data_IF_610324730951
#
_entry.id   IF_610324730951
#
_cell.length_a   1.000
_cell.length_b   1.000
_cell.length_c   1.000
_cell.angle_alpha   90.00
_cell.angle_beta   90.00
_cell.angle_gamma   90.00
#
_symmetry.space_group_name_H-M   'P 1'
#
loop_
_entity.id
_entity.type
_entity.pdbx_description
1 polymer ?
#
# COMPACT_ATOMS: atom_id res chain seq x y z
N UNK A 1 20.22 -2.49 -31.60
CA UNK A 1 21.03 -1.81 -30.72
C UNK A 1 20.28 -1.33 -29.90
N UNK A 2 20.56 -0.90 -28.57
CA UNK A 2 20.00 -0.51 -27.52
C UNK A 2 20.35 1.35 -27.88
N UNK A 3 19.37 1.61 -28.01
CA UNK A 3 19.66 3.67 -27.71
C UNK A 3 20.69 4.21 -27.61
N UNK A 4 21.22 5.19 -28.18
CA UNK A 4 22.18 5.98 -27.27
C UNK A 4 21.41 7.05 -26.11
N UNK A 5 22.37 7.10 -25.50
CA UNK A 5 22.23 7.21 -23.79
C UNK A 5 21.07 6.97 -22.80
N UNK A 6 20.96 5.56 -22.86
CA UNK A 6 20.27 4.64 -21.91
C UNK A 6 21.09 4.42 -20.52
N UNK A 7 20.77 4.79 -19.61
CA UNK A 7 21.35 4.42 -18.20
C UNK A 7 21.64 3.09 -17.97
N UNK A 8 23.19 2.68 -17.99
CA UNK A 8 23.49 1.52 -17.94
C UNK A 8 23.83 1.05 -16.59
N UNK A 9 23.42 0.17 -15.51
CA UNK A 9 23.99 -0.65 -14.78
C UNK A 9 24.29 -1.66 -14.37
N UNK A 10 25.70 -2.15 -14.06
CA UNK A 10 26.26 -3.08 -13.44
C UNK A 10 25.85 -4.02 -12.49
N UNK A 11 25.46 -5.53 -13.44
CA UNK A 11 24.78 -6.23 -11.85
C UNK A 11 25.49 -7.73 -12.16
N UNK A 12 26.65 -7.54 -12.51
CA UNK A 12 27.97 -8.99 -12.89
C UNK A 12 27.92 -9.46 -11.32
N UNK A 13 27.55 -10.58 -11.48
CA UNK A 13 27.80 -11.41 -9.72
C UNK A 13 26.62 -11.24 -9.13
N UNK A 14 25.37 -10.66 -9.53
CA UNK A 14 24.37 -10.39 -8.73
C UNK A 14 23.01 -11.29 -9.82
N UNK A 15 22.30 -10.81 -9.08
CA UNK A 15 20.27 -11.48 -9.49
C UNK A 15 19.21 -10.15 -9.65
N UNK A 16 18.82 -10.10 -10.38
CA UNK A 16 18.50 -9.41 -11.01
C UNK A 16 16.72 -9.96 -11.05
N UNK A 17 15.95 -9.83 -10.34
CA UNK A 17 14.59 -10.07 -9.65
C UNK A 17 13.41 -8.88 -9.76
N UNK A 18 12.18 -9.42 -9.93
CA UNK A 18 10.99 -8.68 -9.83
C UNK A 18 11.12 -8.22 -8.35
N UNK A 19 10.64 -6.54 -8.34
CA UNK A 19 10.53 -5.97 -7.02
C UNK A 19 9.61 -7.10 -6.21
N UNK A 20 9.58 -7.05 -4.98
CA UNK A 20 9.18 -7.57 -4.16
C UNK A 20 7.37 -6.98 -4.14
N UNK A 21 6.50 -8.09 -4.02
CA UNK A 21 4.98 -7.59 -3.20
C UNK A 21 4.96 -8.14 -2.42
N UNK A 22 4.46 -7.18 -0.95
CA UNK A 22 4.52 -7.32 0.64
C UNK A 22 2.75 -7.23 0.25
N UNK A 23 1.85 -8.65 0.33
CA UNK A 23 0.69 -8.89 0.38
C UNK A 23 -0.05 -8.34 1.65
N UNK A 24 0.14 -8.11 2.78
CA UNK A 24 -0.02 -7.53 3.83
C UNK A 24 0.69 -6.65 4.65
N UNK A 25 0.00 -5.18 4.45
CA UNK A 25 0.70 -3.87 5.43
C UNK A 25 -0.39 -2.75 6.21
N UNK A 26 -0.29 -2.55 7.23
CA UNK A 26 -0.89 -1.52 7.86
C UNK A 26 -0.34 0.00 8.13
N UNK A 27 -0.12 0.56 6.95
CA UNK A 27 0.43 2.11 7.34
C UNK A 27 -0.27 2.88 7.44
N UNK A 28 0.08 4.01 8.51
CA UNK A 28 -1.05 4.95 9.21
C UNK A 28 -2.34 4.48 9.83
N UNK A 29 -2.23 3.09 10.19
CA UNK A 29 -3.40 2.27 11.03
C UNK A 29 -3.64 2.98 12.19
N UNK A 30 -5.04 4.24 12.55
CA UNK A 30 -5.70 4.34 13.72
C UNK A 30 -5.38 2.97 14.49
N UNK A 31 -5.19 2.82 15.42
CA UNK A 31 -5.37 2.22 16.61
C UNK A 31 -5.28 2.16 18.23
N UNK A 32 -6.88 2.28 18.85
CA UNK A 32 -6.46 2.37 20.19
C UNK A 32 -6.68 3.53 20.66
N UNK A 33 -6.73 4.87 19.31
CA UNK A 33 -6.42 6.13 19.69
C UNK A 33 -5.15 6.66 19.58
N UNK A 34 -4.17 6.25 18.81
CA UNK A 34 -2.97 6.43 18.12
C UNK A 34 -2.67 6.05 17.06
N UNK A 35 -1.74 6.06 16.10
CA UNK A 35 -1.26 5.76 14.99
C UNK A 35 -0.26 5.09 14.85
N UNK A 36 -0.11 3.75 13.71
CA UNK A 36 0.84 3.30 13.12
C UNK A 36 2.27 4.23 12.91
N UNK A 37 3.55 3.76 13.55
CA UNK A 37 4.55 5.29 13.16
C UNK A 37 4.61 5.32 11.86
N UNK A 38 4.70 4.19 11.07
CA UNK A 38 4.77 4.32 9.61
C UNK A 38 3.79 4.38 8.61
N UNK A 39 3.75 5.78 7.88
CA UNK A 39 2.76 6.56 7.04
C UNK A 39 2.96 5.76 5.91
N UNK A 40 1.92 6.15 4.80
CA UNK A 40 2.57 5.99 3.38
C UNK A 40 3.70 6.00 2.97
N UNK A 41 4.01 7.01 3.61
CA UNK A 41 5.29 7.77 2.83
C UNK A 41 6.60 6.71 3.46
N UNK A 42 7.34 7.01 4.59
CA UNK A 42 7.82 6.36 5.47
C UNK A 42 7.84 4.83 5.37
N UNK A 43 6.79 3.93 5.26
CA UNK A 43 6.63 2.86 4.91
C UNK A 43 6.82 2.28 3.45
N UNK A 44 6.43 2.87 2.75
CA UNK A 44 6.63 2.47 1.02
C UNK A 44 8.54 3.27 1.11
N UNK A 45 8.48 4.19 1.20
CA UNK A 45 10.36 4.23 1.49
C UNK A 45 11.18 3.17 2.32
N UNK A 46 10.61 2.35 2.97
CA UNK A 46 11.23 1.49 3.95
C UNK A 46 11.32 0.15 3.08
N UNK A 47 9.59 -0.07 2.42
CA UNK A 47 9.95 -1.21 1.63
C UNK A 47 10.65 -1.21 0.44
N UNK A 48 10.76 0.18 -0.40
CA UNK A 48 12.01 0.23 -1.64
C UNK A 48 13.42 -0.23 -1.01
N UNK A 49 13.44 0.48 0.38
CA UNK A 49 14.90 0.11 0.30
C UNK A 49 15.15 -1.47 0.54
N UNK A 50 14.04 -2.13 1.54
CA UNK A 50 14.31 -3.66 1.28
C UNK A 50 14.08 -4.28 -0.10
N UNK A 51 14.29 -3.67 -1.11
CA UNK A 51 13.55 -4.35 -2.51
C UNK A 51 12.18 -4.75 -2.96
N UNK A 52 11.24 -4.47 -1.73
CA UNK A 52 9.77 -4.37 -2.22
C UNK A 52 9.37 -3.10 -2.99
N UNK A 53 8.76 -3.38 -4.11
CA UNK A 53 8.14 -2.48 -5.35
C UNK A 53 6.80 -2.17 -5.34
N UNK A 54 5.79 -2.99 -4.33
CA UNK A 54 4.46 -2.63 -4.50
C UNK A 54 3.96 -3.71 -3.09
N UNK A 55 2.78 -2.53 -2.25
CA UNK A 55 2.35 -2.92 -1.08
C UNK A 55 0.72 -3.29 -1.03
N UNK A 56 0.17 -3.56 -0.86
CA UNK A 56 -1.22 -3.75 -0.55
C UNK A 56 -1.31 -3.82 1.53
N UNK A 57 -2.29 -2.79 0.97
CA UNK A 57 -2.71 -2.08 2.82
C UNK A 57 -3.77 -2.62 2.68
N UNK A 58 -4.91 -2.87 4.18
CA UNK A 58 -5.92 -2.62 4.47
C UNK A 58 -6.72 -1.46 4.52
N UNK A 59 -7.74 -1.57 3.95
CA UNK A 59 -8.88 -0.49 4.33
C UNK A 59 -9.64 -0.98 5.50
N UNK A 60 -9.03 -0.37 7.25
CA UNK A 60 -10.13 -0.76 8.33
C UNK A 60 -10.59 -0.07 9.01
N UNK A 61 -11.69 0.38 8.90
CA UNK A 61 -12.32 1.44 9.85
C UNK A 61 -13.11 0.70 10.86
N UNK A 62 -13.84 1.75 11.66
CA UNK A 62 -14.96 1.48 12.88
C UNK A 62 -16.02 0.81 11.93
N UNK A 63 -16.68 0.07 12.95
CA UNK A 63 -17.83 -0.63 12.60
C UNK A 63 -19.09 0.27 12.23
N UNK A 64 -19.79 0.19 11.46
CA UNK A 64 -21.03 0.98 10.82
C UNK A 64 -20.09 2.02 9.58
N UNK A 65 -19.25 2.07 9.50
CA UNK A 65 -18.56 2.87 8.61
C UNK A 65 -18.60 2.12 6.92
N UNK A 66 -19.36 3.08 6.02
CA UNK A 66 -19.45 2.52 4.71
C UNK A 66 -18.00 2.26 4.44
N UNK A 67 -18.57 0.86 3.31
CA UNK A 67 -17.16 0.55 2.64
C UNK A 67 -16.27 1.45 1.91
N UNK A 68 -16.90 2.11 0.83
CA UNK A 68 -16.30 3.53 -0.02
C UNK A 68 -16.15 4.37 0.76
N UNK A 69 -16.98 5.03 1.83
CA UNK A 69 -16.19 6.43 2.87
C UNK A 69 -14.57 5.54 3.32
N UNK A 70 -14.38 4.62 3.44
CA UNK A 70 -13.45 4.01 4.48
C UNK A 70 -12.35 3.76 3.17
N UNK A 71 -12.76 3.59 1.74
CA UNK A 71 -11.81 3.27 0.99
C UNK A 71 -11.63 4.23 0.14
N UNK A 72 -12.27 5.45 0.32
CA UNK A 72 -12.10 6.89 -0.14
C UNK A 72 -10.89 7.59 1.30
N UNK A 73 -11.16 7.45 2.12
CA UNK A 73 -9.83 8.00 3.01
C UNK A 73 -8.51 7.01 3.23
N UNK A 74 -8.73 6.15 3.17
CA UNK A 74 -7.16 5.39 2.46
C UNK A 74 -6.35 5.93 1.40
N UNK A 75 -7.43 5.87 0.22
CA UNK A 75 -7.03 6.52 -0.69
C UNK A 75 -6.48 7.80 -0.68
N UNK A 76 -7.10 8.33 0.04
CA UNK A 76 -6.70 10.23 0.20
C UNK A 76 -5.34 10.05 1.53
N UNK A 77 -5.08 9.71 2.34
CA UNK A 77 -3.37 9.76 2.71
C UNK A 77 -2.84 8.96 1.82
N UNK A 78 -3.15 7.64 0.88
CA UNK A 78 -2.00 6.88 0.51
C UNK A 78 -1.29 7.44 -1.04
N UNK A 79 -2.32 7.86 -1.99
CA UNK A 79 -1.91 8.59 -3.20
C UNK A 79 -0.99 10.22 -3.04
N UNK A 80 -1.12 10.79 -1.80
CA UNK A 80 -0.35 12.15 -2.03
C UNK A 80 0.73 11.40 -1.74
N UNK A 81 1.47 9.89 -0.76
CA UNK A 81 2.21 9.65 0.44
C UNK A 81 3.20 8.54 -0.11
N UNK A 82 2.44 7.78 -1.13
CA UNK A 82 3.62 6.76 -1.60
C UNK A 82 4.51 6.81 -2.68
N UNK A 83 5.92 5.94 -2.27
CA UNK A 83 6.67 6.19 -2.92
C UNK A 83 7.31 4.80 -4.19
N UNK A 84 6.22 3.99 -3.92
CA UNK A 84 5.72 2.81 -4.84
C UNK A 84 4.49 2.63 -5.72
N UNK A 85 4.21 1.75 -6.48
CA UNK A 85 2.87 1.04 -6.67
C UNK A 85 2.09 0.47 -5.53
N UNK A 86 0.57 0.59 -4.63
CA UNK A 86 0.24 0.04 -3.81
C UNK A 86 -1.30 -0.89 -4.40
N UNK A 87 -1.66 -1.41 -3.97
CA UNK A 87 -3.07 -1.65 -3.50
C UNK A 87 -4.24 -1.70 -2.54
N UNK A 88 -5.31 -2.28 -2.43
CA UNK A 88 -6.16 -2.19 -0.96
C UNK A 88 -6.64 -3.39 -1.03
N UNK A 89 -6.66 -4.36 0.51
CA UNK A 89 -7.97 -5.05 0.66
C UNK A 89 -8.59 -4.01 1.01
N UNK A 90 -9.95 -4.43 1.20
CA UNK A 90 -11.21 -3.95 2.09
C UNK A 90 -11.78 -4.70 3.04
N UNK A 91 -11.71 -4.47 4.67
CA UNK A 91 -12.10 -5.67 5.52
C UNK A 91 -13.30 -5.33 6.23
N UNK A 92 -14.50 -6.53 6.37
CA UNK A 92 -15.72 -5.79 5.92
C UNK A 92 -15.85 -6.64 7.82
N UNK A 93 -15.99 -5.67 8.55
CA UNK A 93 -15.74 -5.37 9.99
C UNK A 93 -17.47 -5.40 10.57
N UNK A 94 -18.40 -5.18 10.16
CA UNK A 94 -19.69 -5.13 10.29
C UNK A 94 -20.92 -6.21 9.00
N UNK A 95 -22.03 -6.29 9.09
CA UNK A 95 -22.69 -6.72 8.11
C UNK A 95 -23.98 -5.67 8.07
N UNK A 96 -24.82 -5.56 6.98
CA UNK A 96 -25.94 -5.40 6.63
C UNK A 96 -26.01 -5.70 4.96
N UNK A 97 -27.11 -5.25 4.37
CA UNK A 97 -27.47 -4.85 3.05
C UNK A 97 -26.91 -4.01 1.96
N UNK A 98 -26.04 -2.90 2.88
CA UNK A 98 -25.63 -1.74 2.60
C UNK A 98 -24.05 -2.52 2.51
N UNK A 99 -23.37 -2.77 3.36
CA UNK A 99 -22.22 -3.54 3.03
C UNK A 99 -21.95 -4.52 1.86
N UNK A 100 -23.24 -5.34 1.42
CA UNK A 100 -23.14 -6.12 0.60
C UNK A 100 -23.37 -5.24 -0.77
N UNK A 101 -24.14 -4.17 -0.89
CA UNK A 101 -24.37 -3.24 -1.99
C UNK A 101 -23.11 -2.65 -2.39
N UNK A 102 -22.30 -2.28 -1.33
CA UNK A 102 -20.41 -1.71 -1.69
C UNK A 102 -19.29 -2.38 -1.80
N UNK A 103 -19.81 -4.30 -1.93
CA UNK A 103 -18.40 -5.24 -2.02
C UNK A 103 -18.87 -5.31 -3.99
#
# INVERSE_FOLDING_TARGET
TIPGGAQIYDASGKIVMPGGIDTHTHMQLPFMGTFAIDDFYTGTKAALAGGTTMIIDFVLDQKNVPLLEAYHKWRGWADPKVCCDYSFHVAVTWWSEKVKEEM
#
